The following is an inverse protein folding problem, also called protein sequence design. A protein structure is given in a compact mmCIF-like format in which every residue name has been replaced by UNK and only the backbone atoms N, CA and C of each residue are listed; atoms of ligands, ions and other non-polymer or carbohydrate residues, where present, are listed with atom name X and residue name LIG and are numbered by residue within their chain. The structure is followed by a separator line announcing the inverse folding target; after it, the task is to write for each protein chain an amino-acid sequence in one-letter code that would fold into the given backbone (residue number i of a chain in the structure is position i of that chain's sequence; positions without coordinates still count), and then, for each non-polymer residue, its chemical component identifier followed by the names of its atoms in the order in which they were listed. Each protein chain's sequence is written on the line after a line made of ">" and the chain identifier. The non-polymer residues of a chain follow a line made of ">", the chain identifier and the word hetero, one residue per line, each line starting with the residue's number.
data_IF_427620444295
#
_entry.id   IF_427620444295
#
_cell.length_a   1.000
_cell.length_b   1.000
_cell.length_c   1.000
_cell.angle_alpha   90.00
_cell.angle_beta   90.00
_cell.angle_gamma   90.00
#
_symmetry.space_group_name_H-M   'P 1'
#
loop_
_entity.id
_entity.type
_entity.pdbx_description
1 polymer ?
#
# COMPACT_ATOMS: atom_id res chain seq x y z
N UNK A 1 1.12 13.10 -2.77
CA UNK A 1 1.61 12.45 -2.01
C UNK A 1 2.45 13.43 -0.84
N UNK A 2 2.69 13.46 0.59
CA UNK A 2 3.50 14.74 1.19
C UNK A 2 4.89 14.41 0.63
N UNK A 3 5.46 15.85 0.81
CA UNK A 3 6.84 15.51 0.51
C UNK A 3 7.73 14.85 1.43
N UNK A 4 7.53 14.80 2.70
CA UNK A 4 7.94 13.58 3.75
C UNK A 4 7.97 12.28 3.03
N UNK A 5 7.09 11.85 2.89
CA UNK A 5 6.82 9.66 2.27
C UNK A 5 7.52 10.59 0.97
N UNK A 6 7.56 11.12 0.18
CA UNK A 6 8.04 10.62 -1.31
C UNK A 6 10.07 11.31 -0.86
N UNK A 7 10.34 11.62 -0.11
CA UNK A 7 12.06 11.89 0.19
C UNK A 7 11.99 10.47 1.20
N UNK A 8 11.37 9.62 1.92
CA UNK A 8 11.20 8.70 2.25
C UNK A 8 11.41 7.31 0.95
N UNK A 9 10.34 7.50 0.54
CA UNK A 9 10.56 6.42 -0.82
C UNK A 9 11.54 6.56 -1.38
N UNK A 10 12.67 7.74 -1.99
CA UNK A 10 13.92 7.79 -2.21
C UNK A 10 14.82 7.38 -1.59
N UNK A 11 14.69 7.70 0.00
CA UNK A 11 15.90 7.09 0.81
C UNK A 11 15.86 5.68 1.09
N UNK A 12 14.86 5.08 0.52
CA UNK A 12 14.55 3.38 1.34
C UNK A 12 15.16 3.11 0.14
N UNK A 13 14.27 2.89 -1.22
CA UNK A 13 14.79 2.58 -2.49
C UNK A 13 16.45 3.01 -2.47
N UNK A 14 17.51 3.86 -1.91
CA UNK A 14 18.63 4.09 -1.91
C UNK A 14 19.38 3.07 -1.06
N UNK A 15 19.01 2.68 0.03
CA UNK A 15 19.28 1.79 1.03
C UNK A 15 18.97 0.28 0.44
N UNK A 16 18.05 -0.14 -0.02
CA UNK A 16 17.44 -1.49 -0.77
C UNK A 16 18.55 -1.73 -1.99
N UNK A 17 19.29 -0.68 -2.80
CA UNK A 17 20.04 -0.86 -3.93
C UNK A 17 21.29 -1.14 -3.27
N UNK A 18 21.70 -1.01 -1.96
CA UNK A 18 23.00 -1.40 -1.08
C UNK A 18 22.68 -2.82 -0.61
N UNK A 19 21.48 -3.07 -0.21
CA UNK A 19 21.34 -4.43 0.62
C UNK A 19 21.64 -5.49 -0.24
N UNK A 20 22.19 -6.91 0.19
CA UNK A 20 21.97 -8.15 -0.40
C UNK A 20 21.17 -8.55 -1.29
N UNK A 21 20.71 -8.81 -2.56
CA UNK A 21 19.63 -8.57 -3.38
C UNK A 21 18.60 -10.23 -3.30
N UNK A 22 19.92 -10.95 -2.16
CA UNK A 22 19.29 -12.54 -1.89
C UNK A 22 18.29 -12.35 -0.39
N UNK A 23 19.08 -11.44 0.01
CA UNK A 23 18.01 -11.08 1.75
C UNK A 23 16.58 -9.91 1.41
N UNK A 24 16.71 -9.18 0.47
CA UNK A 24 15.50 -8.88 0.18
C UNK A 24 14.49 -8.84 -1.54
N UNK A 25 14.64 -10.27 -1.88
CA UNK A 25 14.03 -11.11 -2.84
C UNK A 25 12.52 -10.43 -3.20
N UNK A 26 12.00 -9.76 -1.94
CA UNK A 26 10.09 -9.55 -2.01
C UNK A 26 10.08 -8.32 -1.92
N UNK A 27 10.97 -7.00 -1.84
CA UNK A 27 11.08 -5.78 -1.76
C UNK A 27 11.43 -5.08 -2.38
N UNK A 28 11.41 -4.04 -3.35
CA UNK A 28 11.67 -3.05 -4.41
C UNK A 28 10.65 -2.50 -4.31
N UNK A 29 11.24 -0.74 -3.89
CA UNK A 29 10.20 0.16 -4.23
C UNK A 29 10.93 0.65 -5.99
N UNK A 30 10.06 0.78 -6.92
CA UNK A 30 9.41 1.20 -8.35
C UNK A 30 10.70 2.70 -8.24
N UNK A 31 11.35 2.75 -9.45
CA UNK A 31 11.92 4.32 -10.04
C UNK A 31 10.32 4.94 -10.41
N UNK A 32 10.53 6.13 -10.62
CA UNK A 32 9.45 7.04 -10.87
C UNK A 32 8.64 6.82 -12.68
N UNK A 33 7.55 6.46 -12.28
CA UNK A 33 6.73 6.87 -13.78
C UNK A 33 7.06 7.65 -14.38
N UNK A 34 7.38 7.78 -16.13
CA UNK A 34 6.83 8.67 -16.79
C UNK A 34 5.87 9.34 -16.83
N UNK A 35 5.76 11.49 -16.54
CA UNK A 35 4.60 11.69 -16.50
C UNK A 35 3.24 11.36 -17.48
N UNK A 36 4.10 10.69 -19.07
CA UNK A 36 3.10 10.18 -19.92
C UNK A 36 2.93 8.73 -20.02
N UNK A 37 3.04 8.19 -19.02
CA UNK A 37 2.55 6.68 -18.84
C UNK A 37 1.34 6.51 -17.78
N UNK A 38 1.49 7.49 -16.44
CA UNK A 38 0.55 7.40 -15.64
C UNK A 38 -0.56 8.54 -16.57
N UNK A 39 -2.04 7.35 -16.39
CA UNK A 39 -3.50 7.71 -17.13
C UNK A 39 -3.61 9.04 -16.27
N UNK A 40 -4.35 9.96 -16.91
CA UNK A 40 -4.91 11.26 -16.26
C UNK A 40 -6.29 10.98 -15.55
N UNK A 41 -6.75 10.02 -15.80
CA UNK A 41 -7.83 9.43 -15.06
C UNK A 41 -7.71 9.18 -13.84
N UNK A 42 -6.72 8.87 -13.22
CA UNK A 42 -6.31 7.97 -11.89
C UNK A 42 -6.56 8.97 -10.71
N UNK A 43 -7.09 8.63 -9.45
CA UNK A 43 -7.25 9.72 -8.48
C UNK A 43 -5.64 10.05 -8.00
N UNK A 44 -5.79 11.26 -7.59
CA UNK A 44 -4.82 12.18 -7.75
C UNK A 44 -3.38 11.71 -6.43
N UNK A 45 -3.91 11.29 -5.85
CA UNK A 45 -2.79 10.27 -4.63
C UNK A 45 -2.63 9.22 -5.68
N UNK A 46 -2.89 8.41 -5.59
CA UNK A 46 -2.16 7.50 -7.05
C UNK A 46 -1.48 7.84 -7.74
N UNK A 47 -1.53 8.93 -8.73
CA UNK A 47 -0.67 9.30 -9.48
C UNK A 47 0.63 10.27 -9.15
N UNK A 48 0.20 10.83 -7.96
CA UNK A 48 1.03 11.16 -7.34
C UNK A 48 2.26 10.51 -6.66
N UNK A 49 1.39 9.74 -6.24
CA UNK A 49 2.48 7.79 -5.59
C UNK A 49 3.08 7.26 -7.07
N UNK A 50 2.75 7.17 -8.24
CA UNK A 50 3.12 6.61 -9.22
C UNK A 50 4.47 7.03 -10.05
N UNK A 51 4.05 8.36 -10.12
CA UNK A 51 5.31 9.85 -10.60
C UNK A 51 6.86 9.67 -9.36
N UNK A 52 6.48 9.19 -8.17
CA UNK A 52 7.34 8.73 -6.91
C UNK A 52 7.93 7.52 -6.87
N UNK A 53 6.79 6.19 -7.03
CA UNK A 53 7.37 4.99 -6.89
C UNK A 53 6.82 3.94 -8.15
N UNK A 54 6.55 3.85 -9.25
CA UNK A 54 6.02 3.15 -10.71
C UNK A 54 5.65 1.78 -9.89
N UNK A 55 5.34 1.78 -8.85
CA UNK A 55 4.67 0.44 -7.92
C UNK A 55 5.54 -0.23 -6.55
N UNK A 56 5.30 -0.62 -6.03
CA UNK A 56 6.34 -1.03 -4.96
C UNK A 56 5.92 -2.43 -3.86
N UNK A 57 7.10 -3.21 -3.92
CA UNK A 57 7.10 -4.76 -2.99
C UNK A 57 7.43 -4.51 -2.30
N UNK A 58 6.76 -4.62 -0.81
CA UNK A 58 7.19 -4.46 0.69
C UNK A 58 6.65 -5.80 1.68
N UNK A 59 7.43 -7.22 1.17
CA UNK A 59 7.29 -8.45 1.64
C UNK A 59 5.43 -8.88 1.44
N UNK A 60 4.70 -8.85 2.49
CA UNK A 60 3.19 -9.42 1.89
C UNK A 60 2.62 -8.20 0.86
N UNK A 61 2.96 -7.08 1.09
CA UNK A 61 2.26 -5.96 0.67
C UNK A 61 2.79 -5.53 -0.82
N UNK A 62 2.11 -5.56 -1.96
CA UNK A 62 2.10 -5.20 -3.43
C UNK A 62 1.02 -3.76 -3.95
N UNK A 63 2.03 -2.76 -4.68
CA UNK A 63 0.71 -1.76 -5.21
C UNK A 63 1.72 -2.23 -6.50
N UNK A 64 0.39 -1.81 -7.38
CA UNK A 64 0.77 -2.16 -8.99
C UNK A 64 1.56 -0.72 -9.79
N UNK A 65 2.32 -1.11 -10.28
CA UNK A 65 2.64 -0.46 -11.25
C UNK A 65 1.65 0.08 -12.54
N UNK A 66 2.26 1.36 -13.13
CA UNK A 66 1.55 2.02 -14.36
C UNK A 66 0.77 0.28 -15.12
N UNK A 67 2.08 -0.21 -15.80
CA UNK A 67 2.53 -1.31 -16.34
C UNK A 67 1.48 -2.44 -15.88
N UNK A 68 0.75 -2.77 -14.41
CA UNK A 68 0.45 -3.67 -13.69
C UNK A 68 -1.29 -3.26 -13.29
N UNK A 69 -1.68 -1.90 -13.26
CA UNK A 69 -2.44 -1.52 -12.67
C UNK A 69 -4.04 -1.88 -13.65
N UNK A 70 -3.99 -1.71 -14.86
CA UNK A 70 -4.99 -2.65 -15.51
C UNK A 70 -5.44 -3.76 -15.60
N UNK A 71 -4.29 -4.86 -14.87
CA UNK A 71 -4.30 -6.49 -15.09
C UNK A 71 -5.02 -6.26 -13.75
N UNK A 72 -4.68 -5.73 -12.88
CA UNK A 72 -5.04 -6.16 -11.06
C UNK A 72 -6.67 -5.79 -11.33
N UNK A 73 -7.35 -5.33 -12.08
CA UNK A 73 -8.56 -4.50 -12.14
C UNK A 73 -9.48 -6.01 -11.98
N UNK A 74 -9.24 -6.56 -12.60
CA UNK A 74 -10.32 -8.54 -12.51
C UNK A 74 -10.94 -8.58 -11.20
N UNK A 75 -9.89 -8.09 -10.00
CA UNK A 75 -10.46 -8.76 -8.92
C UNK A 75 -11.43 -8.32 -8.46
N UNK A 76 -12.33 -6.71 -9.01
CA UNK A 76 -13.35 -5.96 -9.44
C UNK A 76 -14.67 -7.29 -9.80
N UNK A 77 -14.36 -8.00 -10.03
CA UNK A 77 -15.25 -9.03 -10.63
C UNK A 77 -16.13 -10.16 -9.46
N UNK A 78 -14.67 -10.31 -8.85
CA UNK A 78 -15.24 -11.46 -7.88
C UNK A 78 -15.72 -10.51 -6.66
N UNK A 79 -15.23 -9.11 -6.44
CA UNK A 79 -16.23 -8.66 -5.06
C UNK A 79 -17.21 -8.80 -4.57
N UNK A 80 -17.41 -9.37 -3.12
CA UNK A 80 -18.66 -9.68 -2.21
C UNK A 80 -20.17 -8.60 -2.42
N UNK A 81 -20.88 -9.54 -2.78
CA UNK A 81 -22.50 -8.70 -3.18
C UNK A 81 -22.56 -7.60 -1.90
N UNK A 82 -22.24 -8.02 -0.35
CA UNK A 82 -22.12 -7.13 1.02
C UNK A 82 -21.71 -6.10 0.84
N UNK A 83 -20.61 -5.37 -0.21
CA UNK A 83 -19.53 -4.88 -0.28
C UNK A 83 -20.66 -3.68 -1.38
N UNK A 84 -20.02 -2.51 -1.36
CA UNK A 84 -20.67 -1.61 -2.53
C UNK A 84 -19.63 -1.71 -3.59
N UNK A 85 -18.84 -2.06 -4.21
CA UNK A 85 -18.11 -2.55 -5.23
C UNK A 85 -19.00 -3.22 -6.29
N UNK A 86 -19.76 -4.05 -6.76
CA UNK A 86 -20.75 -4.86 -7.29
C UNK A 86 -21.79 -3.77 -7.80
N UNK A 87 -22.10 -3.15 -6.97
CA UNK A 87 -23.11 -2.09 -7.54
C UNK A 87 -22.50 -0.53 -8.09
N UNK A 88 -21.13 -0.03 -7.82
CA UNK A 88 -20.77 0.61 -8.41
C UNK A 88 -18.83 0.37 -8.91
N UNK A 89 -19.01 -0.80 -9.90
CA UNK A 89 -17.35 -0.84 -10.19
C UNK A 89 -16.70 0.05 -10.27
N UNK A 90 -17.24 1.54 -10.84
CA UNK A 90 -16.31 2.48 -11.95
C UNK A 90 -16.09 3.32 -10.57
N UNK A 91 -16.67 3.32 -9.63
CA UNK A 91 -16.48 3.80 -8.21
C UNK A 91 -14.63 3.79 -7.43
N UNK A 92 -14.42 2.13 -7.66
CA UNK A 92 -13.35 1.67 -7.55
C UNK A 92 -12.55 1.34 -7.89
N UNK A 93 -11.07 0.93 -8.00
CA UNK A 93 -10.16 0.99 -8.40
C UNK A 93 -9.22 -0.30 -7.14
N UNK A 94 -8.60 -1.17 -7.78
CA UNK A 94 -7.19 -2.10 -6.69
C UNK A 94 -6.25 -2.03 -7.77
N UNK A 95 -5.92 -1.40 -6.41
CA UNK A 95 -4.05 -0.64 -6.28
C UNK A 95 -3.11 -1.61 -6.01
N UNK A 96 -3.40 -2.41 -5.52
CA UNK A 96 -2.49 -3.56 -5.10
C UNK A 96 -3.00 -4.96 -4.65
N UNK A 97 -2.11 -5.57 -3.94
CA UNK A 97 -2.64 -7.05 -3.16
C UNK A 97 -1.63 -7.07 -1.78
N UNK A 98 -2.38 -7.28 -0.63
CA UNK A 98 -1.96 -8.26 0.79
C UNK A 98 -1.83 -9.97 0.50
N UNK A 99 -0.60 -10.33 0.63
CA UNK A 99 -0.73 -11.85 0.60
C UNK A 99 -1.51 -12.42 -0.43
N UNK A 100 -1.85 -11.58 -1.67
CA UNK A 100 -2.82 -11.88 -2.68
C UNK A 100 -3.83 -11.35 -2.60
N UNK A 101 -4.52 -10.71 -1.32
CA UNK A 101 -5.85 -10.14 -1.83
C UNK A 101 -6.05 -9.15 -1.52
N UNK A 102 -6.65 -8.38 -2.38
CA UNK A 102 -6.68 -7.02 -3.28
C UNK A 102 -7.31 -5.82 -2.04
N UNK A 103 -6.43 -5.07 -2.22
CA UNK A 103 -6.38 -3.49 -1.51
C UNK A 103 -7.21 -2.45 -2.60
N UNK A 104 -8.08 -1.85 -1.96
CA UNK A 104 -9.22 -0.95 -2.86
C UNK A 104 -8.73 0.29 -3.18
N UNK A 105 -9.25 1.27 -3.64
CA UNK A 105 -8.77 2.58 -3.62
C UNK A 105 -10.51 2.81 -4.14
N UNK A 106 -10.99 3.92 -3.56
CA UNK A 106 -12.56 4.67 -3.41
C UNK A 106 -11.85 6.29 -4.51
N UNK A 107 -12.40 5.63 -5.54
CA UNK A 107 -12.25 7.43 -6.36
C UNK A 107 -12.61 7.94 -5.96
N UNK A 108 -13.93 8.15 -5.35
CA UNK A 108 -14.72 9.69 -4.53
C UNK A 108 -13.66 10.17 -3.37
N UNK A 109 -13.27 9.58 -2.43
CA UNK A 109 -12.49 9.78 -1.29
C UNK A 109 -11.14 9.63 -1.84
N UNK A 110 -10.60 8.93 -2.23
CA UNK A 110 -9.05 8.74 -2.01
C UNK A 110 -8.71 7.42 -1.00
N UNK A 111 -9.92 7.19 -0.47
CA UNK A 111 -9.71 6.25 0.80
C UNK A 111 -9.39 4.81 0.39
N UNK A 112 -8.61 3.85 1.40
CA UNK A 112 -7.86 2.61 1.02
C UNK A 112 -9.06 1.60 1.85
N UNK A 113 -8.74 0.42 1.18
CA UNK A 113 -10.33 -0.33 1.45
C UNK A 113 -9.57 -1.93 1.30
N UNK A 114 -10.30 -2.87 2.33
CA UNK A 114 -9.50 -4.13 2.05
C UNK A 114 -10.24 -5.19 2.74
N UNK A 115 -10.33 -6.68 2.18
CA UNK A 115 -11.23 -7.70 3.47
C UNK A 115 -10.62 -7.90 4.43
N UNK A 116 -10.57 -7.38 5.57
CA UNK A 116 -10.09 -8.13 6.72
C UNK A 116 -10.02 -9.66 6.93
N UNK A 117 -8.94 -10.34 7.23
CA UNK A 117 -8.74 -11.81 7.05
C UNK A 117 -9.88 -12.25 8.30
N UNK A 118 -10.90 -12.80 7.94
CA UNK A 118 -12.05 -14.02 8.66
C UNK A 118 -11.81 -15.78 8.49
N UNK A 119 -10.51 -15.87 8.14
CA UNK A 119 -10.19 -17.11 7.81
C UNK A 119 -10.82 -17.91 6.59
N UNK A 120 -11.35 -17.28 6.02
CA UNK A 120 -11.38 -17.80 4.54
C UNK A 120 -11.53 -16.92 3.87
N UNK A 121 -11.04 -16.94 2.20
CA UNK A 121 -11.32 -16.52 1.40
C UNK A 121 -11.57 -15.06 0.96
N UNK A 122 -10.98 -14.35 1.09
CA UNK A 122 -11.57 -12.88 0.75
C UNK A 122 -12.75 -12.24 0.06
N UNK A 123 -13.14 -12.85 -0.73
CA UNK A 123 -14.26 -13.00 -1.70
C UNK A 123 -15.76 -13.74 -0.90
N UNK A 124 -15.19 -14.20 0.51
CA UNK A 124 -16.11 -15.30 1.10
C UNK A 124 -16.44 -14.45 2.47
N UNK A 125 -15.58 -13.66 2.88
CA UNK A 125 -15.49 -13.06 4.62
C UNK A 125 -16.84 -12.24 3.87
N UNK A 126 -17.13 -11.52 5.44
CA UNK A 126 -18.62 -10.77 5.71
C UNK A 126 -17.85 -9.19 6.17
N UNK A 127 -16.80 -9.22 6.38
CA UNK A 127 -16.31 -8.02 6.21
C UNK A 127 -16.05 -6.87 5.29
N UNK A 128 -16.25 -5.70 4.88
CA UNK A 128 -14.77 -4.89 4.20
C UNK A 128 -15.10 -3.35 5.08
N UNK A 129 -14.07 -2.91 5.06
CA UNK A 129 -13.29 -1.85 6.03
C UNK A 129 -12.76 -1.36 5.27
N UNK A 130 -13.02 0.23 5.58
CA UNK A 130 -11.53 1.44 5.74
C UNK A 130 -10.58 0.92 6.25
N UNK A 131 -9.18 0.88 5.42
CA UNK A 131 -8.04 0.67 6.25
C UNK A 131 -7.26 2.11 6.30
N UNK A 132 -7.16 2.90 5.59
CA UNK A 132 -6.44 4.56 5.77
C UNK A 132 -7.71 5.45 4.92
N UNK A 133 -7.24 7.02 5.45
CA UNK A 133 -8.23 8.20 4.83
C UNK A 133 -7.76 8.09 3.36
N UNK A 134 -6.51 7.71 3.03
CA UNK A 134 -6.02 7.98 2.09
C UNK A 134 -4.88 7.08 1.24
N UNK A 135 -4.24 6.97 0.37
CA UNK A 135 -3.22 6.24 -0.27
C UNK A 135 -1.92 6.68 0.61
N UNK A 136 -1.13 8.09 0.88
CA UNK A 136 -0.51 8.21 1.52
C UNK A 136 -0.15 8.17 3.12
N UNK A 137 -1.12 8.28 3.78
CA UNK A 137 -1.60 7.85 5.08
C UNK A 137 -1.25 6.00 4.87
N UNK A 138 -1.89 5.33 4.03
CA UNK A 138 -1.54 4.23 3.70
C UNK A 138 -0.14 3.44 3.74
N UNK A 139 0.54 4.14 2.30
CA UNK A 139 1.78 3.56 2.01
C UNK A 139 2.63 4.11 3.58
N UNK A 140 2.68 5.47 3.84
CA UNK A 140 3.24 5.97 5.35
C UNK A 140 3.21 4.95 6.73
N UNK A 141 2.34 4.48 7.16
CA UNK A 141 1.74 3.80 8.52
C UNK A 141 1.46 2.03 7.98
N UNK A 142 0.86 1.46 7.16
CA UNK A 142 0.96 0.46 6.87
C UNK A 142 2.03 -0.53 5.83
N UNK A 143 2.81 0.49 5.15
CA UNK A 143 3.47 -0.05 4.05
C UNK A 143 4.67 0.02 4.33
N UNK A 144 5.49 1.43 5.15
CA UNK A 144 6.64 1.81 5.88
C UNK A 144 6.84 1.97 7.15
N UNK A 145 6.07 1.75 8.01
CA UNK A 145 5.41 2.31 9.07
C UNK A 145 5.09 0.66 10.20
N UNK A 146 4.62 1.39 11.45
CA UNK A 146 4.51 0.25 12.73
C UNK A 146 3.25 -0.16 11.96
N UNK A 147 1.88 -0.32 11.56
CA UNK A 147 1.21 -0.34 10.80
C UNK A 147 1.44 -1.91 10.09
N UNK A 148 2.18 -2.14 9.58
CA UNK A 148 2.56 -3.12 8.80
C UNK A 148 2.54 -4.64 9.47
N UNK A 149 3.13 -4.47 11.01
CA UNK A 149 2.45 -5.69 11.71
C UNK A 149 1.21 -6.18 11.97
N UNK A 150 -0.16 -5.24 11.79
CA UNK A 150 -1.19 -5.24 11.72
C UNK A 150 -1.77 -5.87 10.83
N UNK A 151 -1.11 -5.85 9.39
CA UNK A 151 -1.95 -6.20 8.17
C UNK A 151 -0.84 -7.41 7.70
N UNK A 152 0.33 -8.18 8.45
CA UNK A 152 0.82 -9.57 8.30
C UNK A 152 1.34 -10.00 9.66
N UNK A 153 1.10 -11.33 9.30
CA UNK A 153 0.61 -12.34 10.71
C UNK A 153 1.79 -13.14 11.00
N UNK A 154 3.25 -12.59 10.33
CA UNK A 154 4.77 -13.62 10.77
C UNK A 154 5.72 -12.60 10.23
N UNK A 155 6.94 -11.96 11.16
CA UNK A 155 7.84 -11.31 10.80
C UNK A 155 8.44 -11.71 9.20
N UNK A 156 8.27 -10.76 8.69
CA UNK A 156 9.23 -10.96 7.48
C UNK A 156 10.21 -10.32 6.93
N UNK A 157 11.47 -10.77 5.79
CA UNK A 157 12.19 -9.82 5.75
C UNK A 157 11.93 -7.76 5.50
N UNK A 158 10.75 -7.66 4.96
CA UNK A 158 10.70 -6.50 5.38
C UNK A 158 10.33 -5.58 6.74
N UNK A 159 9.28 -6.44 7.15
CA UNK A 159 9.39 -6.09 8.51
C UNK A 159 10.95 -6.11 9.23
N UNK A 160 12.02 -6.72 8.98
CA UNK A 160 12.81 -7.03 9.58
C UNK A 160 14.18 -5.72 8.99
N UNK A 161 14.01 -5.17 7.85
CA UNK A 161 14.44 -4.18 7.08
C UNK A 161 13.96 -2.89 7.77
N UNK A 162 11.99 -2.55 8.30
CA UNK A 162 11.79 -1.32 8.60
C UNK A 162 12.30 -1.37 9.96
N UNK A 163 12.99 -2.20 10.73
CA UNK A 163 13.16 -2.24 12.14
C UNK A 163 14.42 -1.74 12.06
N UNK A 164 15.36 -2.28 11.04
CA UNK A 164 16.40 -1.43 11.16
C UNK A 164 17.00 -0.28 10.98
N UNK A 165 15.59 0.23 9.81
CA UNK A 165 15.67 1.18 9.69
C UNK A 165 15.13 2.23 10.54
N UNK A 166 14.36 1.93 11.61
CA UNK A 166 13.92 2.58 12.64
C UNK A 166 12.21 2.85 12.88
N UNK A 167 11.88 2.24 11.68
CA UNK A 167 10.51 2.85 11.03
C UNK A 167 9.25 2.34 11.80
N UNK A 168 9.68 1.29 12.69
CA UNK A 168 8.45 0.42 13.64
C UNK A 168 8.14 1.31 14.92
N UNK A 169 9.14 1.96 15.27
CA UNK A 169 8.94 2.68 16.80
C UNK A 169 7.87 3.74 16.71
N UNK A 170 6.99 3.63 17.42
CA UNK A 170 6.07 4.31 17.58
C UNK A 170 6.77 5.79 17.81
N UNK A 171 6.30 6.99 17.41
CA UNK A 171 6.98 8.24 17.70
C UNK A 171 6.81 8.56 19.08
N UNK A 172 7.47 8.74 19.73
CA UNK A 172 7.48 9.17 20.85
C UNK A 172 6.54 10.25 20.89
N UNK A 173 5.45 10.14 21.62
CA UNK A 173 4.26 11.02 21.85
C UNK A 173 5.30 11.59 23.21
N UNK A 174 5.74 12.97 22.89
CA UNK A 174 6.27 14.07 23.54
C UNK A 174 5.23 14.33 24.43
N UNK A 175 5.46 13.41 25.99
CA UNK A 175 4.99 13.26 27.62
C UNK A 175 5.71 14.90 27.58
N UNK A 176 5.33 15.99 27.20
CA UNK A 176 5.48 17.10 27.97
C UNK A 176 4.82 17.51 29.24
N UNK A 177 4.49 16.50 30.28
CA UNK A 177 4.92 16.99 31.17
C UNK A 177 5.76 17.66 31.96
N UNK A 178 4.92 19.17 32.11
CA UNK A 178 6.18 20.44 32.55
C UNK A 178 5.12 20.36 33.89
N UNK A 179 5.44 20.50 35.04
CA UNK A 179 5.38 20.89 36.19
C UNK A 179 4.96 22.06 36.69
#
# INVERSE_FOLDING_TARGET
>A
LTPDLAQLLDELRADLAEEEPASLAYARIGDPADEGDVPAELPTGLREFLLVADGLRAGAIELASTGRLAAVQYFLDYAPDFSPIPQDKAGWLVVGTRSDEPIFLERATGAVWYFPPTGTEWFMGDAFAELAPDLDSFVHYYVLGPGYAELVTDDDQWFAFLHRQGLLDEADEDDGAQP
#
